data_IF_092915390391
#
_entry.id   IF_092915390391
#
_cell.length_a   1.000
_cell.length_b   1.000
_cell.length_c   1.000
_cell.angle_alpha   90.00
_cell.angle_beta   90.00
_cell.angle_gamma   90.00
#
_symmetry.space_group_name_H-M   'P 1'
#
loop_
_entity.id
_entity.type
_entity.pdbx_description
1 polymer ?
#
# COMPACT_ATOMS: atom_id res chain seq x y z
N UNK A 1 14.18 10.45 18.35
CA UNK A 1 15.45 12.07 19.12
C UNK A 1 15.07 12.24 16.91
N UNK A 2 15.10 13.72 16.85
CA UNK A 2 14.38 14.47 15.85
C UNK A 2 15.75 14.67 15.01
N UNK A 3 15.69 13.95 13.77
CA UNK A 3 16.54 13.76 12.61
C UNK A 3 16.17 14.91 12.29
N UNK A 4 16.70 16.35 13.01
CA UNK A 4 17.51 17.68 12.34
C UNK A 4 18.37 17.60 11.20
N UNK A 5 17.98 17.66 9.90
CA UNK A 5 19.07 17.36 9.47
C UNK A 5 19.03 19.20 8.74
N UNK A 6 20.58 19.71 9.11
CA UNK A 6 20.61 21.34 8.59
C UNK A 6 20.51 21.39 7.28
N UNK A 7 19.25 22.47 7.10
CA UNK A 7 19.40 23.52 5.49
C UNK A 7 18.59 23.01 4.50
N UNK A 8 17.63 21.76 4.45
CA UNK A 8 16.43 21.99 3.60
C UNK A 8 15.31 21.71 3.97
N UNK A 9 14.48 22.18 3.75
CA UNK A 9 13.12 21.99 4.41
C UNK A 9 13.23 20.05 4.62
N UNK A 10 12.35 20.30 5.96
CA UNK A 10 11.91 18.43 6.30
C UNK A 10 10.70 18.62 5.85
N UNK A 11 10.51 18.19 4.10
CA UNK A 11 9.18 17.91 3.70
C UNK A 11 8.64 16.93 4.52
N UNK A 12 8.10 16.69 4.99
CA UNK A 12 6.85 15.24 5.36
C UNK A 12 6.27 15.09 4.39
N UNK A 13 6.12 13.73 4.33
CA UNK A 13 4.86 13.32 3.10
C UNK A 13 3.56 13.90 3.33
N UNK A 14 2.70 14.36 2.53
CA UNK A 14 1.74 14.95 2.72
C UNK A 14 0.64 14.10 3.13
N UNK A 15 -0.47 14.14 3.99
CA UNK A 15 -1.49 13.39 4.15
C UNK A 15 -2.56 13.67 2.69
N UNK A 16 -3.25 12.41 1.95
CA UNK A 16 -4.47 12.98 1.59
C UNK A 16 -5.85 11.57 1.79
N UNK A 17 -6.49 12.17 2.14
CA UNK A 17 -7.93 11.15 2.41
C UNK A 17 -8.16 10.91 1.00
N UNK A 18 -8.50 9.01 1.13
CA UNK A 18 -8.64 9.02 -0.36
C UNK A 18 -10.46 9.30 -0.15
N UNK A 19 -10.85 9.73 -1.69
CA UNK A 19 -12.27 10.16 -1.84
C UNK A 19 -13.10 9.09 -2.56
N UNK A 20 -12.73 8.06 -2.66
CA UNK A 20 -13.37 7.25 -3.19
C UNK A 20 -13.55 5.79 -2.01
N UNK A 21 -14.50 4.87 -2.15
CA UNK A 21 -14.40 3.44 -1.35
C UNK A 21 -13.47 2.69 -2.45
N UNK A 22 -12.05 1.60 -1.50
CA UNK A 22 -11.53 1.09 -2.21
C UNK A 22 -10.14 2.01 -2.94
N UNK A 23 -10.38 2.94 -2.64
CA UNK A 23 -9.22 4.03 -3.51
C UNK A 23 -7.74 4.28 -2.33
N UNK A 24 -7.68 3.44 -1.34
CA UNK A 24 -6.72 4.03 -0.49
C UNK A 24 -5.40 3.59 -0.96
N UNK A 25 -4.91 2.57 -1.88
CA UNK A 25 -3.63 2.45 -2.65
C UNK A 25 -3.72 3.73 -3.41
N UNK A 26 -4.60 3.97 -4.50
CA UNK A 26 -4.01 5.21 -5.21
C UNK A 26 -3.73 6.89 -4.02
N UNK A 27 -4.72 6.84 -3.04
CA UNK A 27 -4.77 7.22 -2.29
C UNK A 27 -3.11 7.91 -1.97
N UNK A 28 -2.46 6.50 -1.29
CA UNK A 28 -1.31 6.28 -1.03
C UNK A 28 -0.30 7.20 -2.00
N UNK A 29 -0.38 6.61 -3.01
CA UNK A 29 0.30 6.99 -4.49
C UNK A 29 0.53 8.61 -4.62
N UNK A 30 -1.02 9.06 -4.31
CA UNK A 30 -1.10 10.99 -4.78
C UNK A 30 -0.49 11.71 -3.50
N UNK A 31 0.01 10.84 -2.15
CA UNK A 31 0.92 11.28 -1.06
C UNK A 31 2.03 11.69 -1.82
N UNK A 32 2.29 10.67 -2.47
CA UNK A 32 4.03 10.63 -3.02
C UNK A 32 4.08 11.40 -4.28
N UNK A 33 3.08 11.84 -5.02
CA UNK A 33 3.09 12.64 -6.69
C UNK A 33 2.93 13.97 -5.53
N UNK A 34 2.31 14.35 -4.36
CA UNK A 34 2.32 15.61 -3.63
C UNK A 34 3.69 15.94 -3.35
N UNK A 35 4.07 15.11 -2.84
CA UNK A 35 5.66 14.78 -2.27
C UNK A 35 6.72 15.24 -3.07
N UNK A 36 7.02 14.19 -4.12
CA UNK A 36 7.71 14.78 -4.86
C UNK A 36 7.69 15.86 -6.97
N UNK A 37 6.22 16.06 -6.82
CA UNK A 37 5.99 17.08 -7.09
C UNK A 37 4.86 18.26 -6.80
N UNK A 38 5.56 18.47 -5.96
CA UNK A 38 4.09 19.67 -5.14
C UNK A 38 3.09 21.18 -6.03
N UNK A 39 3.43 20.82 -7.46
CA UNK A 39 2.34 21.78 -8.17
C UNK A 39 1.82 20.53 -8.54
N UNK A 40 1.40 19.30 -8.23
CA UNK A 40 0.13 18.86 -8.88
C UNK A 40 -1.15 18.95 -8.24
N UNK A 41 -2.17 19.36 -9.08
CA UNK A 41 -3.63 19.18 -8.94
C UNK A 41 -4.17 18.07 -8.57
N UNK A 42 -4.29 17.50 -6.83
CA UNK A 42 -5.39 16.82 -6.38
C UNK A 42 -6.53 17.03 -6.71
N UNK A 43 -7.39 15.95 -7.30
CA UNK A 43 -8.73 15.82 -8.00
C UNK A 43 -8.99 14.17 -7.89
N UNK A 44 -10.56 14.17 -7.97
CA UNK A 44 -11.05 13.09 -7.75
C UNK A 44 -11.38 12.28 -8.95
N UNK A 45 -10.74 13.03 -10.13
CA UNK A 45 -10.19 12.40 -11.28
C UNK A 45 -8.91 12.27 -11.30
N UNK A 46 -7.97 12.53 -10.65
CA UNK A 46 -6.79 11.66 -10.90
C UNK A 46 -6.44 10.69 -9.70
N UNK A 47 -7.40 10.89 -8.75
CA UNK A 47 -7.55 9.70 -7.95
C UNK A 47 -8.41 8.12 -8.83
N UNK A 48 -9.36 8.33 -9.59
CA UNK A 48 -9.88 7.75 -10.51
C UNK A 48 -8.89 6.84 -11.44
N UNK A 49 -8.26 7.56 -11.91
CA UNK A 49 -7.63 7.53 -12.79
C UNK A 49 -6.00 6.47 -12.67
N UNK A 50 -5.81 6.82 -11.17
CA UNK A 50 -4.93 6.02 -10.29
C UNK A 50 -5.65 4.78 -9.86
N UNK A 51 -7.01 4.44 -9.80
CA UNK A 51 -7.34 3.86 -9.09
C UNK A 51 -7.43 2.60 -10.31
N UNK A 52 -8.12 3.19 -11.36
CA UNK A 52 -8.04 2.03 -12.82
C UNK A 52 -7.29 1.38 -13.65
N UNK A 53 -5.60 2.42 -13.11
CA UNK A 53 -4.43 1.07 -13.48
C UNK A 53 -3.64 0.19 -12.69
N UNK A 54 -4.56 0.64 -11.17
CA UNK A 54 -4.28 -0.55 -10.34
C UNK A 54 -5.25 -1.46 -9.54
N UNK A 55 -6.39 -1.56 -10.21
CA UNK A 55 -7.57 -2.30 -10.36
C UNK A 55 -7.59 -3.96 -10.00
N UNK A 56 -7.60 -4.81 -9.34
CA UNK A 56 -8.32 -5.90 -9.37
C UNK A 56 -9.79 -6.50 -9.47
N UNK A 57 -9.88 -6.69 -11.32
CA UNK A 57 -11.23 -6.99 -11.16
C UNK A 57 -11.42 -8.23 -10.51
N UNK A 58 -12.88 -8.76 -10.01
CA UNK A 58 -14.23 -7.67 -10.13
C UNK A 58 -13.88 -6.61 -8.97
N UNK A 59 -13.54 -6.82 -7.95
CA UNK A 59 -13.73 -6.28 -6.35
C UNK A 59 -13.21 -4.90 -6.25
N UNK A 60 -12.83 -4.24 -7.13
CA UNK A 60 -12.68 -2.73 -6.72
C UNK A 60 -11.24 -2.52 -5.93
N UNK A 61 -10.16 -3.53 -5.46
CA UNK A 61 -9.01 -3.90 -4.69
C UNK A 61 -8.21 -2.71 -5.41
N UNK A 62 -7.18 -3.00 -4.88
CA UNK A 62 -5.90 -1.59 -5.34
C UNK A 62 -4.89 -2.65 -5.37
N UNK A 63 -3.92 -2.99 -6.66
CA UNK A 63 -3.23 -4.28 -6.54
C UNK A 63 -1.70 -3.21 -6.44
N UNK A 64 -0.49 -4.04 -5.69
CA UNK A 64 0.79 -3.00 -5.44
C UNK A 64 1.55 -3.13 -6.88
N UNK A 65 1.42 -3.82 -7.87
CA UNK A 65 2.12 -3.50 -9.13
C UNK A 65 1.39 -2.08 -9.80
N UNK A 66 -0.02 -2.62 -9.81
CA UNK A 66 -0.42 -1.15 -10.20
C UNK A 66 -0.24 0.25 -9.73
N UNK A 67 0.07 0.20 -8.47
CA UNK A 67 0.36 1.61 -7.84
C UNK A 67 2.20 1.67 -8.05
N UNK A 68 2.42 0.64 -7.94
CA UNK A 68 3.86 0.63 -8.76
C UNK A 68 4.28 0.79 -10.25
N UNK A 69 3.45 0.86 -11.04
CA UNK A 69 3.31 1.15 -12.13
C UNK A 69 2.91 2.70 -12.18
N UNK A 70 1.94 3.42 -11.11
CA UNK A 70 1.40 4.67 -11.26
C UNK A 70 2.74 5.29 -10.85
N UNK A 71 3.65 5.12 -9.74
CA UNK A 71 4.82 5.22 -9.57
C UNK A 71 5.34 5.53 -10.67
N UNK A 72 6.13 4.54 -11.50
CA UNK A 72 7.11 4.36 -12.30
C UNK A 72 6.92 5.17 -13.25
N UNK A 73 5.28 5.30 -14.12
CA UNK A 73 5.04 6.38 -15.35
C UNK A 73 5.21 7.79 -14.55
N UNK A 74 5.62 8.17 -13.28
CA UNK A 74 5.36 9.31 -12.82
C UNK A 74 7.28 9.72 -12.45
N UNK A 75 8.00 8.77 -12.57
CA UNK A 75 9.29 9.13 -12.81
C UNK A 75 9.75 8.93 -10.68
N UNK A 76 9.01 8.00 -10.19
CA UNK A 76 9.22 7.98 -8.47
C UNK A 76 9.83 6.95 -8.96
N UNK A 77 11.22 6.40 -8.50
CA UNK A 77 11.63 5.58 -7.68
C UNK A 77 11.21 4.93 -7.22
N UNK A 78 10.70 3.08 -7.55
CA UNK A 78 10.00 2.39 -6.11
C UNK A 78 10.06 1.03 -6.82
N UNK A 79 9.95 -0.04 -6.08
CA UNK A 79 10.28 -1.48 -5.77
C UNK A 79 9.26 -1.83 -4.99
N UNK A 80 8.75 -2.42 -5.82
CA UNK A 80 7.15 -3.71 -5.13
C UNK A 80 8.39 -5.18 -4.51
N UNK A 81 7.93 -5.01 -3.14
CA UNK A 81 8.34 -6.17 -2.76
C UNK A 81 7.16 -7.23 -1.72
N UNK A 82 7.12 -8.38 -2.10
CA UNK A 82 6.20 -9.36 -2.63
C UNK A 82 6.71 -10.60 -1.37
N UNK A 83 5.89 -11.50 -0.55
CA UNK A 83 6.28 -12.57 -0.49
C UNK A 83 6.53 -13.81 -1.25
N UNK A 84 5.11 -13.70 -2.13
CA UNK A 84 4.45 -14.22 -3.19
C UNK A 84 4.46 -13.57 -4.83
N UNK A 85 4.65 -14.03 -5.66
CA UNK A 85 4.70 -13.20 -6.41
C UNK A 85 3.37 -13.19 -7.40
N UNK A 86 2.48 -14.72 -7.24
CA UNK A 86 1.01 -14.99 -7.27
C UNK A 86 0.06 -14.31 -6.85
N UNK A 87 -0.57 -13.90 -7.24
CA UNK A 87 -1.84 -13.58 -6.07
C UNK A 87 -2.83 -14.43 -6.10
N UNK A 88 -3.25 -14.51 -4.75
CA UNK A 88 -4.43 -15.12 -4.52
C UNK A 88 -5.13 -14.75 -3.43
N UNK A 89 -6.68 -14.46 -3.29
CA UNK A 89 -7.48 -14.05 -2.16
C UNK A 89 -8.00 -15.53 -1.79
N UNK A 90 -8.27 -15.69 -0.32
CA UNK A 90 -8.82 -16.87 0.03
C UNK A 90 -9.86 -16.69 1.37
N UNK A 91 -10.38 -15.40 1.53
CA UNK A 91 -11.21 -14.75 2.45
C UNK A 91 -11.85 -15.77 3.24
N UNK A 92 -12.36 -15.29 4.61
CA UNK A 92 -12.88 -16.42 5.90
C UNK A 92 -14.85 -16.72 5.38
N UNK A 93 -14.65 -15.29 4.87
CA UNK A 93 -16.25 -14.98 4.29
C UNK A 93 -16.45 -16.03 3.27
N UNK A 94 -17.55 -16.88 3.90
CA UNK A 94 -18.67 -17.71 2.23
C UNK A 94 -18.72 -17.47 1.09
N UNK A 95 -19.53 -15.86 1.51
CA UNK A 95 -20.11 -15.19 -0.04
C UNK A 95 -18.54 -15.04 -0.76
N UNK A 96 -17.82 -14.44 0.05
CA UNK A 96 -16.29 -13.83 -0.78
C UNK A 96 -15.73 -15.20 -1.14
N UNK A 97 -15.64 -16.17 -0.76
CA UNK A 97 -14.72 -17.52 -0.78
C UNK A 97 -15.47 -17.84 -2.44
N UNK A 98 -16.73 -17.64 -2.68
CA UNK A 98 -17.46 -18.05 -3.74
C UNK A 98 -17.30 -16.95 -5.12
N UNK A 99 -17.45 -15.80 -4.61
CA UNK A 99 -16.91 -14.72 -5.44
C UNK A 99 -15.45 -14.80 -6.09
N UNK A 100 -14.49 -15.23 -4.83
CA UNK A 100 -13.35 -14.94 -5.47
C UNK A 100 -12.74 -16.96 -6.24
N UNK A 101 -13.67 -18.12 -6.11
CA UNK A 101 -13.57 -18.78 -6.88
C UNK A 101 -14.03 -18.32 -8.30
N UNK A 102 -15.05 -18.28 -8.87
CA UNK A 102 -15.76 -18.00 -9.52
C UNK A 102 -14.78 -16.41 -10.50
N UNK A 103 -14.52 -15.53 -10.05
CA UNK A 103 -13.69 -14.47 -10.34
C UNK A 103 -12.23 -14.79 -10.06
N UNK A 104 -11.48 -15.64 -9.78
CA UNK A 104 -9.87 -15.43 -9.48
C UNK A 104 -9.15 -15.71 -10.19
N UNK A 105 -9.49 -16.30 -11.74
CA UNK A 105 -8.58 -15.89 -13.06
C UNK A 105 -9.02 -14.61 -13.44
N UNK A 106 -9.98 -13.57 -13.09
CA UNK A 106 -9.75 -12.42 -13.56
C UNK A 106 -9.03 -11.87 -12.80
N UNK A 107 -9.07 -11.61 -11.60
CA UNK A 107 -7.95 -11.70 -10.80
C UNK A 107 -6.47 -11.65 -10.94
N UNK A 108 -6.22 -12.92 -11.30
CA UNK A 108 -4.73 -13.08 -11.48
C UNK A 108 -4.39 -13.07 -12.55
N UNK A 109 -5.36 -12.68 -13.99
CA UNK A 109 -5.18 -11.98 -15.10
C UNK A 109 -4.65 -10.69 -14.99
N UNK A 110 -5.59 -9.84 -14.12
CA UNK A 110 -5.75 -8.30 -13.83
C UNK A 110 -3.69 -8.35 -13.17
N UNK A 111 -4.04 -9.20 -12.01
CA UNK A 111 -2.81 -8.91 -11.21
C UNK A 111 -1.42 -9.09 -11.87
N UNK A 112 -1.35 -10.32 -13.06
CA UNK A 112 -0.30 -10.14 -14.04
C UNK A 112 -0.03 -9.46 -15.05
N UNK A 113 -1.35 -8.44 -15.59
CA UNK A 113 -1.19 -7.74 -16.28
C UNK A 113 -0.51 -6.18 -16.02
N UNK A 114 -1.27 -6.03 -14.32
CA UNK A 114 -0.55 -4.51 -13.69
C UNK A 114 1.12 -5.13 -13.58
N UNK A 115 1.38 -6.61 -12.97
CA UNK A 115 2.72 -6.63 -13.13
C UNK A 115 3.62 -6.11 -13.95
N UNK A 116 3.24 -6.87 -15.22
CA UNK A 116 3.93 -6.56 -16.43
C UNK A 116 4.24 -5.16 -16.94
N UNK A 117 3.10 -4.55 -16.85
CA UNK A 117 2.95 -2.97 -16.96
C UNK A 117 4.16 -2.10 -16.09
N UNK A 118 3.83 -2.38 -14.86
CA UNK A 118 4.81 -1.94 -13.66
C UNK A 118 6.40 -2.27 -13.96
N UNK A 119 6.90 -3.52 -14.63
CA UNK A 119 8.02 -3.42 -14.58
C UNK A 119 8.86 -3.30 -15.87
N UNK A 120 7.47 -3.24 -16.89
CA UNK A 120 8.18 -1.90 -18.10
C UNK A 120 8.17 -0.91 -17.84
N UNK A 121 7.64 -0.22 -16.92
CA UNK A 121 7.93 1.18 -16.19
C UNK A 121 9.05 1.28 -15.25
N UNK A 122 10.00 0.41 -15.36
CA UNK A 122 11.34 0.39 -14.66
C UNK A 122 11.10 0.09 -13.13
N UNK A 123 9.58 -0.12 -12.83
CA UNK A 123 9.39 -0.81 -11.35
C UNK A 123 10.37 -2.09 -10.92
N UNK A 124 11.01 -2.26 -10.14
CA UNK A 124 11.68 -3.54 -9.44
C UNK A 124 10.61 -4.34 -9.04
N UNK A 125 11.09 -5.78 -8.77
CA UNK A 125 9.99 -6.30 -7.77
C UNK A 125 11.62 -7.32 -7.01
N UNK A 126 10.86 -7.65 -6.36
CA UNK A 126 11.42 -8.50 -5.16
C UNK A 126 10.86 -9.63 -4.01
N UNK A 127 11.44 -10.66 -4.33
CA UNK A 127 10.43 -12.11 -3.44
C UNK A 127 11.10 -11.73 -2.05
N UNK A 128 10.49 -11.39 -1.32
CA UNK A 128 11.27 -11.73 -0.15
C UNK A 128 10.72 -11.71 1.38
N UNK A 129 10.40 -12.22 2.60
CA UNK A 129 9.57 -12.16 3.42
C UNK A 129 9.55 -10.84 4.27
N UNK A 130 8.17 -10.46 4.65
CA UNK A 130 8.21 -9.22 4.88
C UNK A 130 8.07 -9.02 6.45
N UNK A 131 8.56 -8.40 6.99
CA UNK A 131 8.95 -8.78 8.79
C UNK A 131 9.20 -7.17 9.37
N UNK A 132 9.21 -7.01 10.50
CA UNK A 132 9.61 -5.53 11.20
C UNK A 132 10.70 -5.22 10.76
N UNK A 133 11.63 -6.02 11.28
CA UNK A 133 13.42 -5.72 11.23
C UNK A 133 14.04 -5.59 9.93
N UNK A 134 12.67 -5.77 8.77
CA UNK A 134 13.32 -5.29 7.22
C UNK A 134 12.56 -3.81 7.06
N UNK A 135 11.04 -3.65 7.49
CA UNK A 135 10.62 -2.69 7.53
C UNK A 135 11.68 -1.43 8.33
N UNK A 136 11.95 -1.80 9.74
CA UNK A 136 12.83 -0.46 9.73
C UNK A 136 14.32 -0.40 9.21
N UNK A 137 14.72 -1.67 8.69
CA UNK A 137 16.19 -1.70 8.37
C UNK A 137 15.57 -0.40 6.60
N UNK A 138 14.65 -0.72 6.27
CA UNK A 138 14.38 -0.07 5.10
C UNK A 138 14.49 1.59 6.09
N UNK A 139 13.60 1.82 6.43
CA UNK A 139 13.26 3.02 7.00
C UNK A 139 14.13 4.17 7.49
N UNK A 140 15.28 2.96 7.85
CA UNK A 140 16.83 3.58 8.31
C UNK A 140 17.97 4.33 7.12
N UNK A 141 17.31 3.56 5.68
CA UNK A 141 17.64 3.75 4.52
C UNK A 141 17.44 4.93 3.80
N UNK A 142 16.43 6.11 4.84
CA UNK A 142 15.80 6.85 4.21
C UNK A 142 14.42 6.71 2.87
N UNK A 143 14.17 5.25 2.78
CA UNK A 143 13.45 4.95 2.05
C UNK A 143 11.79 5.19 2.66
N UNK A 144 10.70 5.46 1.91
CA UNK A 144 9.31 5.26 2.77
C UNK A 144 8.42 4.04 1.91
N UNK A 145 7.17 3.65 2.63
CA UNK A 145 6.75 2.48 2.56
C UNK A 145 5.55 2.70 2.20
N UNK A 146 4.91 1.71 1.11
CA UNK A 146 3.25 1.69 1.20
C UNK A 146 3.40 0.16 1.62
N UNK A 147 2.15 0.10 2.04
CA UNK A 147 2.39 -1.59 2.88
C UNK A 147 0.76 -1.84 3.12
N UNK A 148 0.49 -3.05 2.56
CA UNK A 148 -0.60 -3.61 2.85
C UNK A 148 -0.94 -4.11 4.10
N UNK A 149 -1.99 -3.89 4.98
CA UNK A 149 -2.65 -4.57 5.97
C UNK A 149 -4.04 -3.97 6.37
N UNK A 150 -4.49 -5.12 7.29
CA UNK A 150 -5.25 -5.03 8.02
C UNK A 150 -5.93 -4.04 9.56
N UNK A 151 -6.35 -3.28 8.78
CA UNK A 151 -6.58 -1.85 9.09
C UNK A 151 -7.62 -2.40 10.50
N UNK A 152 -8.41 -2.98 10.86
CA UNK A 152 -8.99 -3.54 12.08
C UNK A 152 -7.71 -3.62 13.25
N UNK A 153 -6.91 -4.25 12.71
CA UNK A 153 -5.41 -4.55 13.92
C UNK A 153 -5.65 -3.24 14.89
N UNK A 154 -5.48 -2.04 14.22
CA UNK A 154 -5.18 -0.75 14.96
C UNK A 154 -5.92 -0.02 15.21
N UNK A 155 -7.44 0.11 14.68
CA UNK A 155 -8.53 0.06 15.12
C UNK A 155 -9.41 -0.69 15.35
N UNK A 156 -9.91 -0.33 16.47
CA UNK A 156 -11.35 -1.11 17.25
C UNK A 156 -12.65 -0.36 15.96
N UNK A 157 -13.37 -1.02 14.99
CA UNK A 157 -14.69 -0.50 14.67
C UNK A 157 -15.00 -2.03 15.02
N UNK A 158 -16.14 -1.58 15.75
CA UNK A 158 -17.49 -2.92 16.01
C UNK A 158 -17.97 -2.97 14.66
N UNK A 159 -18.16 -2.44 13.09
CA UNK A 159 -18.34 -2.65 12.30
C UNK A 159 -17.71 -3.68 11.19
N UNK A 160 -16.36 -4.03 11.65
CA UNK A 160 -15.35 -4.32 10.58
C UNK A 160 -14.53 -5.73 11.39
N UNK A 161 -15.37 -6.44 12.35
CA UNK A 161 -14.77 -7.53 12.91
C UNK A 161 -14.15 -8.86 12.14
N UNK A 162 -14.52 -9.01 10.54
CA UNK A 162 -13.83 -9.36 9.67
C UNK A 162 -13.04 -9.01 9.14
N UNK A 163 -12.25 -7.88 9.28
CA UNK A 163 -10.74 -6.91 8.81
C UNK A 163 -11.23 -6.45 7.41
N UNK A 164 -10.52 -5.53 7.44
CA UNK A 164 -10.60 -4.60 6.53
C UNK A 164 -9.00 -4.21 5.64
N UNK A 165 -8.95 -5.09 4.75
CA UNK A 165 -7.85 -5.18 3.82
C UNK A 165 -7.38 -3.51 3.34
N UNK A 166 -6.18 -3.17 3.51
CA UNK A 166 -6.21 -1.49 3.31
C UNK A 166 -4.69 -1.21 3.08
N UNK A 167 -4.54 -0.18 2.52
CA UNK A 167 -2.76 0.41 2.62
C UNK A 167 -2.79 1.90 3.17
N UNK A 168 -1.40 1.66 3.43
CA UNK A 168 -1.06 2.80 4.23
C UNK A 168 0.24 3.32 3.83
N UNK A 169 0.67 4.40 4.16
CA UNK A 169 2.22 4.63 4.10
C UNK A 169 3.06 4.83 5.56
N UNK A 170 3.82 4.44 5.31
CA UNK A 170 5.03 4.49 6.72
C UNK A 170 6.08 5.19 6.35
N UNK A 171 6.05 6.62 7.65
CA UNK A 171 7.09 7.02 7.22
C UNK A 171 8.22 7.45 7.63
N UNK A 172 8.13 6.68 8.77
CA UNK A 172 9.46 6.68 9.99
C UNK A 172 9.53 5.61 11.37
N UNK A 173 9.84 5.89 11.69
CA UNK A 173 9.91 4.79 13.29
C UNK A 173 10.91 5.24 14.05
N UNK A 174 10.48 5.76 15.64
CA UNK A 174 10.91 6.21 16.72
C UNK A 174 10.16 5.71 17.78
N UNK A 175 10.43 4.10 18.34
CA UNK A 175 9.77 3.17 19.47
C UNK A 175 8.32 3.11 18.66
N UNK A 176 7.64 3.91 17.99
CA UNK A 176 6.35 3.54 16.90
C UNK A 176 6.58 3.79 15.80
N UNK A 177 6.01 3.43 14.91
CA UNK A 177 5.60 3.69 13.45
C UNK A 177 4.56 4.84 13.58
N UNK A 178 5.42 5.92 12.44
CA UNK A 178 4.49 6.74 12.00
C UNK A 178 3.88 6.55 10.78
N UNK A 179 2.59 6.63 10.89
CA UNK A 179 1.67 6.29 9.21
C UNK A 179 1.13 7.28 8.93
N UNK A 180 0.63 7.53 7.66
CA UNK A 180 -0.42 8.07 6.94
C UNK A 180 -1.32 7.19 6.39
N UNK A 181 -2.43 7.17 7.01
CA UNK A 181 -3.40 6.20 6.34
C UNK A 181 -4.46 7.12 5.59
N UNK A 182 -5.16 6.28 4.43
CA UNK A 182 -5.93 7.56 3.52
C UNK A 182 -7.54 7.53 3.90
N UNK A 183 -7.31 6.78 5.17
CA UNK A 183 -8.83 6.85 5.82
C UNK A 183 -8.81 7.39 7.23
N UNK A 184 -8.27 7.00 7.38
CA UNK A 184 -8.10 7.66 9.31
C UNK A 184 -6.89 9.03 9.19
N UNK A 185 -6.38 9.04 8.86
CA UNK A 185 -5.10 10.21 9.15
C UNK A 185 -3.80 10.31 8.93
N UNK A 186 -3.16 11.19 9.90
CA UNK A 186 -1.97 11.23 10.16
C UNK A 186 -2.17 10.07 11.60
N UNK A 187 -1.34 8.60 12.24
CA UNK A 187 -1.56 8.29 13.36
C UNK A 187 -0.31 7.80 13.51
N UNK A 188 0.31 7.20 15.17
CA UNK A 188 1.38 6.25 15.42
C UNK A 188 0.91 5.21 15.97
N UNK A 189 1.16 3.53 15.18
CA UNK A 189 1.08 2.82 15.74
C UNK A 189 2.52 1.81 16.48
N UNK A 190 2.14 1.46 17.18
CA UNK A 190 3.17 0.17 17.94
C UNK A 190 4.14 -0.91 17.04
N UNK A 191 4.76 -1.47 17.11
CA UNK A 191 5.23 -2.57 16.23
C UNK A 191 4.39 -3.79 16.38
N UNK A 192 3.70 -3.82 17.66
CA UNK A 192 2.69 -5.05 17.42
C UNK A 192 1.73 -5.22 16.72
N UNK A 193 0.91 -3.64 16.52
CA UNK A 193 0.16 -3.36 15.82
C UNK A 193 0.36 -3.54 14.77
N UNK A 194 1.27 -2.77 14.06
CA UNK A 194 1.72 -3.05 12.40
C UNK A 194 2.24 -4.55 12.00
N UNK A 195 2.54 -5.27 13.19
CA UNK A 195 3.14 -6.76 12.94
C UNK A 195 1.84 -7.72 12.43
N UNK A 196 1.14 -7.44 14.03
CA UNK A 196 -0.24 -8.31 13.60
C UNK A 196 -1.16 -7.96 12.18
N UNK A 197 -1.41 -6.46 11.69
CA UNK A 197 -1.98 -5.84 10.58
C UNK A 197 -1.48 -6.62 9.23
N UNK A 198 -0.44 -6.80 9.48
CA UNK A 198 0.02 -7.52 8.24
C UNK A 198 0.21 -9.02 8.14
N UNK A 199 -0.51 -9.54 9.42
CA UNK A 199 -0.64 -11.09 9.52
C UNK A 199 -2.12 -11.26 8.81
N UNK A 200 -2.28 -10.78 7.08
CA UNK A 200 -3.37 -11.29 6.22
C UNK A 200 -4.25 -12.60 5.89
N UNK A 201 -3.34 -13.41 6.09
CA UNK A 201 -3.44 -14.74 5.41
C UNK A 201 -4.66 -15.48 6.11
N UNK A 202 -5.20 -15.04 7.59
CA UNK A 202 -5.90 -15.08 8.48
C UNK A 202 -7.12 -14.76 7.96
N UNK A 203 -6.75 -13.45 7.58
CA UNK A 203 -8.97 -12.82 7.29
C UNK A 203 -8.70 -13.19 5.65
N UNK A 204 -7.55 -13.24 4.96
CA UNK A 204 -7.80 -12.59 3.16
C UNK A 204 -7.00 -13.53 2.77
N UNK A 205 -6.33 -14.57 3.40
CA UNK A 205 -5.70 -15.67 2.87
C UNK A 205 -4.66 -15.02 1.57
N UNK A 206 -4.30 -13.92 1.98
CA UNK A 206 -3.22 -13.21 1.32
C UNK A 206 -1.90 -13.25 2.06
N UNK A 207 -0.67 -13.24 1.22
CA UNK A 207 1.07 -13.13 1.87
C UNK A 207 1.05 -11.22 1.94
N UNK A 208 1.95 -11.46 2.47
CA UNK A 208 2.21 -9.90 2.54
C UNK A 208 3.51 -9.11 0.99
N UNK A 209 2.42 -7.65 1.42
CA UNK A 209 2.71 -7.19 -0.49
C UNK A 209 3.23 -5.89 0.35
N UNK A 210 4.38 -4.97 0.11
CA UNK A 210 5.01 -3.73 -0.06
C UNK A 210 5.26 -2.78 -0.97
N UNK A 211 5.56 -1.87 -1.34
CA UNK A 211 6.20 -0.86 -1.92
C UNK A 211 7.27 0.17 -1.30
N UNK A 212 8.41 -0.10 -1.67
CA UNK A 212 9.48 1.01 -0.86
C UNK A 212 9.92 1.92 -2.45
N UNK A 213 10.09 3.56 -1.90
CA UNK A 213 9.70 4.19 -2.90
C UNK A 213 11.38 5.24 -1.54
N UNK A 214 11.85 5.18 -2.83
CA UNK A 214 13.37 5.92 -2.66
C UNK A 214 13.48 7.00 -2.98
N UNK A 215 14.29 8.17 -2.56
CA UNK A 215 14.32 9.18 -2.89
C UNK A 215 15.60 9.55 -4.23
#
# INVERSE_FOLDING_TARGET
>A
MNHFLNGKSNKEIPHHKQMIIGSCGPACVIMFLKYFKSKIRITKRLELRLWSKSWLIPFGATDEYGLGYSLGINNIKAEVITENIDFRLNPKSPIMKMFCRIFGESIERTHRYNRNKALKSGIKEKVSNINLNLIQNLLKEKTYLIIMVDQSKYISDDKYKQGILHWIVVTGYDKKFRINDPDIGQIEITPDELEKSMELKFNFGIDKRMIVIRE
#
